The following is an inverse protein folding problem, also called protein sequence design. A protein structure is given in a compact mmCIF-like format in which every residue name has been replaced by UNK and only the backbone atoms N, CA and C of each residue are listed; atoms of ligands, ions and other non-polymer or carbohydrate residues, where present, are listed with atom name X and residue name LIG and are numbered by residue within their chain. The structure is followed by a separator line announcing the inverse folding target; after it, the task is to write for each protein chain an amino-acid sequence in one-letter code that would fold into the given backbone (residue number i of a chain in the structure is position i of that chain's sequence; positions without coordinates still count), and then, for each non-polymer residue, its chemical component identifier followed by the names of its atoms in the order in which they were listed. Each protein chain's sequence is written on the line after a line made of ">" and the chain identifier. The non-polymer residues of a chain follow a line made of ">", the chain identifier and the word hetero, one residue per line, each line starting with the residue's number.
data_IF_942104176204
#
_entry.id   IF_942104176204
#
_cell.length_a   1.000
_cell.length_b   1.000
_cell.length_c   1.000
_cell.angle_alpha   90.00
_cell.angle_beta   90.00
_cell.angle_gamma   90.00
#
_symmetry.space_group_name_H-M   'P 1'
#
loop_
_entity.id
_entity.type
_entity.pdbx_description
1 polymer ?
#
# COMPACT_ATOMS: atom_id res chain seq x y z
N UNK A 1 10.47 -19.47 18.53
CA UNK A 1 9.63 -18.20 18.47
C UNK A 1 8.36 -19.15 18.53
N UNK A 2 7.52 -18.14 18.84
CA UNK A 2 6.28 -18.45 19.16
C UNK A 2 5.51 -17.44 18.20
N UNK A 3 4.39 -18.22 17.11
CA UNK A 3 3.79 -17.89 15.71
C UNK A 3 2.47 -17.74 16.00
N UNK A 4 1.77 -16.76 15.16
CA UNK A 4 0.08 -16.90 15.39
C UNK A 4 -0.22 -17.79 15.26
N UNK A 5 -1.19 -18.54 15.20
CA UNK A 5 -1.68 -20.31 14.69
C UNK A 5 -3.27 -19.46 14.72
N UNK A 6 -4.36 -20.29 13.83
CA UNK A 6 -5.45 -19.87 13.74
C UNK A 6 -6.17 -21.24 14.58
N UNK A 7 -7.36 -19.97 15.64
CA UNK A 7 -8.07 -20.62 16.26
C UNK A 7 -9.40 -21.36 15.92
N UNK A 8 -9.55 -21.53 14.58
CA UNK A 8 -10.75 -21.96 13.82
C UNK A 8 -10.17 -23.40 13.36
N UNK A 9 -11.61 -24.43 13.92
CA UNK A 9 -11.55 -25.71 13.14
C UNK A 9 -11.90 -25.73 11.88
N UNK A 10 -12.18 -24.79 11.23
CA UNK A 10 -12.82 -24.30 9.81
C UNK A 10 -11.75 -24.01 8.86
N UNK A 11 -11.08 -25.51 8.42
CA UNK A 11 -9.60 -25.72 7.57
C UNK A 11 -10.70 -25.95 6.20
N UNK A 12 -11.54 -26.17 5.62
CA UNK A 12 -11.96 -26.15 4.34
C UNK A 12 -11.39 -25.44 3.24
N UNK A 13 -11.77 -23.95 3.24
CA UNK A 13 -11.99 -23.39 1.72
C UNK A 13 -10.72 -22.69 1.62
N UNK A 14 -9.44 -22.62 2.71
CA UNK A 14 -7.74 -22.19 2.50
C UNK A 14 -7.38 -23.19 2.26
N UNK A 15 -7.50 -24.97 2.70
CA UNK A 15 -6.81 -26.02 2.15
C UNK A 15 -7.21 -26.20 0.74
N UNK A 16 -8.07 -25.86 0.26
CA UNK A 16 -8.34 -26.21 -0.91
C UNK A 16 -8.08 -24.80 -1.61
N UNK A 17 -7.85 -23.53 -1.58
CA UNK A 17 -7.47 -22.83 -2.08
C UNK A 17 -5.83 -23.04 -2.14
N UNK A 18 -5.18 -23.13 -1.23
CA UNK A 18 -4.03 -23.68 -0.96
C UNK A 18 -3.22 -24.80 -2.01
N UNK A 19 -4.39 -25.38 -1.83
CA UNK A 19 -4.08 -26.69 -2.96
C UNK A 19 -4.10 -26.60 -4.53
N UNK A 20 -5.37 -25.49 -4.93
CA UNK A 20 -5.25 -24.68 -6.08
C UNK A 20 -3.79 -24.01 -6.57
N UNK A 21 -3.57 -23.04 -5.48
CA UNK A 21 -2.30 -22.31 -5.87
C UNK A 21 -0.77 -23.05 -6.11
N UNK A 22 -0.65 -24.02 -5.12
CA UNK A 22 0.46 -25.60 -5.49
C UNK A 22 0.02 -26.24 -6.48
N UNK A 23 -0.65 -26.29 -6.96
CA UNK A 23 -0.76 -27.34 -7.94
C UNK A 23 -0.66 -26.30 -9.56
N UNK A 24 -1.28 -25.22 -9.60
CA UNK A 24 -1.12 -24.03 -10.61
C UNK A 24 -0.23 -22.96 -10.84
N UNK A 25 1.53 -23.43 -9.90
CA UNK A 25 2.68 -22.25 -9.57
C UNK A 25 3.05 -22.13 -10.70
N UNK A 26 3.61 -23.09 -11.74
CA UNK A 26 3.98 -22.13 -13.10
C UNK A 26 2.85 -21.41 -13.91
N UNK A 27 1.59 -21.53 -13.80
CA UNK A 27 0.15 -21.27 -14.94
C UNK A 27 0.10 -19.81 -13.79
N UNK A 28 -0.04 -19.58 -12.54
CA UNK A 28 0.03 -17.79 -11.65
C UNK A 28 1.41 -17.36 -11.95
N UNK A 29 2.59 -18.19 -11.78
CA UNK A 29 3.99 -17.37 -12.19
C UNK A 29 3.98 -16.98 -13.91
N UNK A 30 3.71 -17.29 -14.87
CA UNK A 30 3.67 -17.32 -15.76
C UNK A 30 2.00 -16.00 -16.25
N UNK A 31 1.37 -15.74 -15.49
CA UNK A 31 0.17 -15.03 -15.60
C UNK A 31 0.78 -13.48 -15.18
N UNK A 32 1.32 -13.75 -14.09
CA UNK A 32 1.71 -12.44 -13.46
C UNK A 32 2.82 -12.03 -14.20
N UNK A 33 3.61 -12.37 -14.98
CA UNK A 33 4.69 -11.97 -15.77
C UNK A 33 4.10 -11.46 -16.63
N UNK A 34 2.54 -11.92 -17.72
CA UNK A 34 2.40 -11.17 -18.32
C UNK A 34 1.49 -10.16 -17.37
N UNK A 35 0.79 -10.21 -16.63
CA UNK A 35 0.68 -8.82 -16.16
C UNK A 35 1.41 -7.88 -15.80
N UNK A 36 2.19 -8.02 -15.99
CA UNK A 36 3.70 -7.24 -15.37
C UNK A 36 4.32 -6.48 -16.61
N UNK A 37 3.78 -7.09 -17.91
CA UNK A 37 4.73 -6.50 -19.47
C UNK A 37 3.65 -5.57 -19.57
N UNK A 38 2.25 -5.49 -19.19
CA UNK A 38 1.38 -4.65 -19.66
C UNK A 38 0.72 -3.58 -19.04
N UNK A 39 1.20 -3.59 -17.36
CA UNK A 39 0.78 -2.89 -16.83
C UNK A 39 2.22 -1.91 -15.84
N UNK A 40 2.15 -0.76 -15.60
CA UNK A 40 3.41 -0.60 -14.88
C UNK A 40 3.33 -0.89 -12.93
N UNK A 41 4.07 -1.72 -12.18
CA UNK A 41 4.28 -1.42 -10.91
C UNK A 41 4.88 -0.26 -10.01
N UNK A 42 3.86 -0.12 -9.02
CA UNK A 42 4.62 0.87 -7.72
C UNK A 42 5.77 0.67 -7.57
N UNK A 43 6.77 1.33 -6.96
CA UNK A 43 8.13 1.43 -6.76
C UNK A 43 7.76 0.28 -5.41
N UNK A 44 7.03 0.49 -4.45
CA UNK A 44 6.95 -0.23 -3.54
C UNK A 44 5.29 0.20 -3.11
N UNK A 45 5.02 -0.66 -2.32
CA UNK A 45 3.45 -1.24 -1.67
C UNK A 45 3.69 -2.46 -0.33
N UNK A 46 2.46 -2.08 0.61
CA UNK A 46 2.01 -3.21 1.52
C UNK A 46 0.68 -3.44 1.41
N UNK A 47 0.32 -4.97 1.54
CA UNK A 47 -1.01 -5.19 1.61
C UNK A 47 -1.28 -5.72 2.78
N UNK A 48 -2.24 -5.34 3.45
CA UNK A 48 -3.09 -6.15 4.58
C UNK A 48 -3.73 -7.28 3.91
N UNK A 49 -3.85 -7.97 4.96
CA UNK A 49 -4.66 -9.59 4.43
C UNK A 49 -5.11 -10.27 5.54
N UNK A 50 -6.43 -10.33 5.39
CA UNK A 50 -6.85 -11.05 6.44
C UNK A 50 -7.12 -12.64 6.16
N UNK A 51 -6.71 -13.95 7.03
CA UNK A 51 -7.36 -15.02 6.89
C UNK A 51 -8.34 -15.43 8.05
N UNK A 52 -9.52 -15.69 7.81
CA UNK A 52 -10.46 -16.20 8.51
C UNK A 52 -10.95 -17.73 8.64
N UNK A 53 -10.00 -18.41 8.00
CA UNK A 53 -10.15 -19.72 7.49
C UNK A 53 -10.95 -20.21 6.52
N UNK A 54 -11.94 -19.70 6.27
CA UNK A 54 -12.62 -19.65 5.02
C UNK A 54 -12.55 -18.76 3.67
N UNK A 55 -11.52 -17.75 4.08
CA UNK A 55 -11.51 -16.61 2.90
C UNK A 55 -10.07 -15.84 3.34
N UNK A 56 -9.36 -15.56 2.01
CA UNK A 56 -7.88 -15.03 2.02
C UNK A 56 -8.49 -13.49 1.61
N UNK A 57 -8.49 -12.53 1.93
CA UNK A 57 -8.77 -11.27 1.08
C UNK A 57 -7.75 -9.97 1.50
N UNK A 58 -7.36 -9.87 0.55
CA UNK A 58 -6.75 -8.12 1.19
C UNK A 58 -7.99 -7.41 1.64
N UNK A 59 -7.53 -6.16 2.89
CA UNK A 59 -8.46 -5.67 3.51
C UNK A 59 -7.75 -3.54 3.38
N UNK A 60 -6.45 -3.86 3.04
CA UNK A 60 -5.80 -2.40 2.94
C UNK A 60 -4.69 -2.76 1.55
N UNK A 61 -4.30 -1.52 1.05
CA UNK A 61 -2.92 -1.45 0.35
C UNK A 61 -2.46 -0.20 0.12
N UNK A 62 -1.38 0.08 0.98
CA UNK A 62 -0.85 1.42 0.73
C UNK A 62 0.26 1.66 0.18
N UNK A 63 0.51 2.79 -0.52
CA UNK A 63 1.44 2.84 -1.92
C UNK A 63 2.68 3.66 -1.04
N UNK A 64 2.36 3.71 0.45
CA UNK A 64 3.14 4.70 1.23
C UNK A 64 3.65 3.93 2.37
N UNK A 65 3.60 2.57 2.43
CA UNK A 65 4.36 1.68 3.47
C UNK A 65 5.42 2.75 4.52
N UNK A 66 4.77 2.55 6.21
CA UNK A 66 5.57 3.17 7.30
C UNK A 66 5.97 2.00 8.17
N UNK A 67 6.55 0.81 7.13
CA UNK A 67 6.79 -0.23 8.47
C UNK A 67 8.16 -0.89 7.73
N UNK A 68 8.85 0.02 7.45
CA UNK A 68 10.14 -0.80 6.93
C UNK A 68 11.44 -1.31 7.93
N UNK A 69 10.87 -0.45 9.14
CA UNK A 69 11.88 -0.80 9.97
C UNK A 69 11.61 -2.12 11.09
N UNK A 70 10.26 -3.45 10.72
CA UNK A 70 9.59 -4.51 10.94
C UNK A 70 9.82 -5.63 10.17
N UNK A 71 10.31 -5.07 9.07
CA UNK A 71 10.83 -6.74 8.44
C UNK A 71 11.97 -7.46 8.90
N UNK A 72 12.02 -8.15 8.38
CA UNK A 72 13.17 -9.53 9.06
C UNK A 72 14.64 -9.17 8.45
N UNK A 73 15.82 -8.79 9.63
CA UNK A 73 16.94 -8.32 8.85
C UNK A 73 17.37 -9.49 7.87
N UNK A 74 17.15 -10.67 8.21
CA UNK A 74 17.47 -11.65 7.38
C UNK A 74 17.77 -10.99 5.96
N UNK A 75 16.34 -10.77 5.38
CA UNK A 75 15.72 -10.46 4.36
C UNK A 75 16.59 -9.19 3.37
N UNK A 76 17.09 -8.32 4.31
CA UNK A 76 17.78 -7.25 3.83
C UNK A 76 18.68 -7.57 2.42
N UNK A 77 19.33 -8.46 1.90
CA UNK A 77 19.65 -8.67 0.81
C UNK A 77 18.69 -8.90 -0.28
N UNK A 78 17.31 -9.46 -0.26
CA UNK A 78 16.39 -9.42 -0.93
C UNK A 78 15.60 -8.20 -0.99
N UNK A 79 15.57 -7.25 0.07
CA UNK A 79 15.25 -6.26 -0.38
C UNK A 79 15.98 -5.48 -0.96
N UNK A 80 17.06 -5.26 -1.06
CA UNK A 80 18.23 -4.43 -1.90
C UNK A 80 17.78 -4.49 -3.30
N UNK A 81 18.06 -6.10 -3.41
CA UNK A 81 17.73 -6.79 -4.83
C UNK A 81 16.10 -6.12 -5.56
N UNK A 82 15.43 -5.96 -4.50
CA UNK A 82 13.88 -5.54 -4.95
C UNK A 82 14.19 -4.13 -5.62
N UNK A 83 14.42 -3.32 -4.43
CA UNK A 83 14.88 -2.04 -4.99
C UNK A 83 15.60 -1.50 -6.29
N UNK A 84 17.09 -2.47 -5.95
CA UNK A 84 17.38 -2.19 -7.93
C UNK A 84 16.53 -2.48 -8.48
N UNK A 85 16.11 -3.91 -8.54
CA UNK A 85 14.93 -3.57 -10.27
C UNK A 85 13.82 -2.76 -10.31
N UNK A 86 13.62 -2.10 -8.98
CA UNK A 86 12.34 -1.13 -8.92
C UNK A 86 13.06 0.32 -9.64
N UNK A 87 14.52 0.36 -9.33
CA UNK A 87 15.33 1.71 -9.82
C UNK A 87 15.19 1.78 -10.90
N UNK A 88 15.88 0.36 -11.87
CA UNK A 88 16.32 0.21 -13.35
C UNK A 88 14.92 0.46 -14.06
N UNK A 89 13.54 0.16 -13.45
CA UNK A 89 12.37 0.01 -14.41
C UNK A 89 11.83 1.61 -14.22
N UNK A 90 11.82 2.08 -13.60
CA UNK A 90 11.71 3.31 -13.29
C UNK A 90 12.79 4.72 -13.10
N UNK A 91 13.68 4.41 -13.29
CA UNK A 91 14.56 5.65 -13.28
C UNK A 91 16.53 5.09 -13.29
N UNK A 92 16.67 4.55 -14.78
CA UNK A 92 18.06 3.60 -14.44
C UNK A 92 19.29 4.52 -14.08
N UNK A 93 18.73 5.79 -15.11
CA UNK A 93 19.88 6.99 -14.82
C UNK A 93 19.97 7.44 -13.48
N UNK A 94 19.51 7.59 -12.26
CA UNK A 94 18.96 8.01 -11.24
C UNK A 94 20.18 7.90 -10.30
N UNK A 95 20.69 8.65 -9.97
CA UNK A 95 21.85 9.17 -9.20
C UNK A 95 21.54 8.99 -7.67
N UNK A 96 20.52 9.76 -7.17
CA UNK A 96 20.22 10.30 -6.18
C UNK A 96 18.37 10.47 -5.85
N UNK A 97 18.42 10.28 -4.54
CA UNK A 97 16.80 10.10 -4.47
C UNK A 97 16.70 11.28 -3.51
N UNK A 98 15.28 11.78 -3.51
CA UNK A 98 15.07 12.99 -2.28
C UNK A 98 13.95 12.11 -1.36
N UNK A 99 14.06 11.54 -0.38
CA UNK A 99 12.92 10.92 0.07
C UNK A 99 12.13 11.57 1.01
N UNK A 100 11.08 11.92 1.03
CA UNK A 100 10.22 13.05 1.53
C UNK A 100 8.98 11.89 2.71
N UNK A 101 9.49 12.12 4.34
CA UNK A 101 8.83 11.30 5.30
C UNK A 101 7.41 12.20 5.16
N UNK A 102 6.79 11.15 6.10
CA UNK A 102 5.29 12.17 7.00
C UNK A 102 5.89 13.22 7.70
N UNK A 103 4.89 14.01 8.23
CA UNK A 103 5.05 15.32 9.12
C UNK A 103 5.61 15.19 10.48
N UNK A 104 5.56 13.63 10.59
CA UNK A 104 5.99 13.38 12.06
C UNK A 104 7.20 12.87 12.65
N UNK A 105 7.61 13.65 13.27
CA UNK A 105 8.99 14.04 14.07
C UNK A 105 8.94 13.52 15.39
N UNK A 106 7.63 13.73 16.27
CA UNK A 106 7.62 12.81 17.18
C UNK A 106 7.70 10.98 17.64
N UNK A 107 7.00 10.32 15.71
CA UNK A 107 6.76 8.98 16.37
C UNK A 107 7.88 8.15 16.19
N UNK A 108 8.93 8.10 17.02
CA UNK A 108 10.55 7.34 16.86
C UNK A 108 10.22 6.16 15.99
N UNK A 109 9.14 5.14 15.84
CA UNK A 109 8.66 4.09 15.14
C UNK A 109 9.05 4.46 13.90
N UNK A 110 7.73 5.56 13.55
CA UNK A 110 8.30 5.86 12.06
C UNK A 110 9.49 6.21 11.68
N UNK A 111 10.38 6.86 12.43
CA UNK A 111 11.61 7.37 11.76
C UNK A 111 12.70 6.71 12.08
N UNK A 112 12.54 5.12 12.65
CA UNK A 112 12.97 3.74 12.33
C UNK A 112 12.11 3.37 11.03
N UNK A 113 11.31 3.54 10.58
CA UNK A 113 10.77 3.20 9.23
C UNK A 113 12.03 3.75 8.16
N UNK A 114 11.61 5.13 7.85
CA UNK A 114 12.66 6.09 7.34
C UNK A 114 13.94 5.79 7.51
N UNK A 115 14.69 5.39 8.46
CA UNK A 115 16.03 5.30 8.78
C UNK A 115 16.41 3.45 7.80
N UNK A 116 15.45 2.75 7.79
CA UNK A 116 15.34 1.61 7.21
C UNK A 116 15.25 1.40 5.97
N UNK A 117 14.37 2.22 5.29
CA UNK A 117 13.95 2.60 3.82
C UNK A 117 14.98 3.41 3.07
N UNK A 118 15.73 4.25 3.94
CA UNK A 118 16.84 5.09 3.85
C UNK A 118 18.16 4.08 3.49
N UNK A 119 18.35 3.15 4.06
CA UNK A 119 19.15 2.05 4.46
C UNK A 119 19.07 1.60 3.13
N UNK A 120 18.00 0.79 2.98
CA UNK A 120 18.27 0.03 1.82
C UNK A 120 18.16 0.38 0.26
N UNK A 121 17.85 1.82 0.03
CA UNK A 121 18.32 2.84 -0.87
C UNK A 121 19.46 2.75 -1.05
N UNK A 122 20.30 3.14 0.29
CA UNK A 122 21.21 3.39 0.14
C UNK A 122 22.31 2.02 -0.64
N UNK A 123 21.88 0.87 -0.25
CA UNK A 123 22.41 -0.70 -0.39
C UNK A 123 22.13 -0.95 -1.76
N UNK A 124 21.33 -0.44 -2.22
CA UNK A 124 20.98 -0.61 -3.47
C UNK A 124 21.65 0.71 -5.09
N UNK A 125 22.66 1.52 -4.19
CA UNK A 125 23.60 2.18 -4.75
C UNK A 125 22.79 3.92 -5.51
N UNK A 126 22.07 4.35 -3.95
CA UNK A 126 21.66 5.35 -4.60
C UNK A 126 21.90 6.58 -2.84
N UNK A 127 22.48 7.41 -3.98
CA UNK A 127 22.24 9.24 -3.26
C UNK A 127 21.31 9.25 -2.42
N UNK A 128 20.82 9.15 -1.34
CA UNK A 128 19.57 9.49 -0.41
C UNK A 128 19.44 10.63 0.60
N UNK A 129 18.72 11.33 0.37
CA UNK A 129 18.82 12.54 1.20
C UNK A 129 17.46 12.63 1.36
N UNK A 130 17.11 12.99 2.84
CA UNK A 130 15.71 13.28 3.52
C UNK A 130 15.37 14.84 3.32
N UNK A 131 14.14 15.17 2.65
CA UNK A 131 13.71 16.51 2.81
C UNK A 131 12.58 16.49 3.50
N UNK A 132 12.16 17.68 4.24
CA UNK A 132 11.00 17.75 4.92
C UNK A 132 9.73 18.77 4.67
N UNK A 133 9.26 18.57 4.39
CA UNK A 133 7.81 19.50 4.41
C UNK A 133 7.70 20.10 5.43
N UNK A 134 8.14 20.26 6.92
CA UNK A 134 7.97 21.02 7.98
C UNK A 134 8.29 22.09 8.18
N UNK A 135 7.44 23.61 8.06
CA UNK A 135 8.20 24.95 8.17
C UNK A 135 9.27 25.53 9.18
N UNK A 136 8.67 24.35 9.80
CA UNK A 136 9.66 24.61 11.62
C UNK A 136 11.15 23.70 11.23
N UNK A 137 11.67 23.15 10.27
CA UNK A 137 12.63 23.25 9.82
C UNK A 137 13.16 23.44 8.98
N UNK A 138 14.27 24.87 9.56
CA UNK A 138 14.74 25.55 8.40
C UNK A 138 16.25 25.47 8.58
N UNK A 139 16.86 24.65 9.05
CA UNK A 139 18.69 24.22 8.99
C UNK A 139 18.53 22.41 9.11
N UNK A 140 19.42 21.65 8.80
CA UNK A 140 19.47 20.48 8.94
C UNK A 140 19.36 19.63 9.86
N UNK A 141 18.47 19.14 10.86
CA UNK A 141 18.46 18.39 11.74
C UNK A 141 18.30 17.04 12.42
N UNK A 142 19.86 16.88 13.17
CA UNK A 142 20.09 15.42 13.55
C UNK A 142 18.67 14.80 14.45
N UNK A 143 18.04 13.52 14.17
CA UNK A 143 17.18 12.95 15.14
C UNK A 143 17.66 11.65 15.62
N UNK A 144 18.78 11.33 16.95
CA UNK A 144 18.88 10.37 17.38
C UNK A 144 17.91 9.20 17.44
N UNK A 145 17.75 7.76 17.19
CA UNK A 145 17.03 6.73 16.79
C UNK A 145 17.34 5.87 18.12
N UNK A 146 16.39 4.93 18.63
CA UNK A 146 16.38 4.86 19.68
C UNK A 146 17.38 3.09 19.65
N UNK A 147 17.57 3.11 18.11
CA UNK A 147 18.41 1.70 18.12
C UNK A 147 20.12 1.99 17.85
N UNK A 148 20.34 3.50 18.16
CA UNK A 148 21.37 4.09 18.26
C UNK A 148 22.10 5.23 16.70
N UNK A 149 21.20 4.44 15.98
CA UNK A 149 21.80 5.55 14.75
C UNK A 149 20.83 6.71 14.37
N UNK A 150 21.19 7.66 13.18
CA UNK A 150 20.59 9.06 13.25
C UNK A 150 20.10 9.27 12.42
N UNK A 151 19.15 10.45 12.27
CA UNK A 151 18.16 10.67 10.79
C UNK A 151 18.51 12.18 10.71
N UNK A 152 19.19 12.22 9.25
CA UNK A 152 19.05 14.19 9.69
C UNK A 152 18.00 14.54 7.93
N UNK A 153 17.25 15.48 9.02
CA UNK A 153 16.13 15.55 8.12
C UNK A 153 16.52 17.16 7.62
N UNK A 154 15.86 17.49 6.32
CA UNK A 154 17.17 18.97 6.02
C UNK A 154 15.19 19.75 5.73
N UNK A 155 15.31 20.79 5.40
CA UNK A 155 14.54 21.58 4.53
C UNK A 155 14.59 21.61 3.26
N UNK A 156 13.31 21.19 2.74
CA UNK A 156 12.75 20.87 1.77
C UNK A 156 13.01 22.50 0.55
N UNK A 157 13.99 22.68 -0.71
CA UNK A 157 14.02 23.73 -1.06
C UNK A 157 13.12 23.16 -2.41
N UNK A 158 12.59 24.44 -3.07
CA UNK A 158 12.31 24.40 -4.61
C UNK A 158 13.13 25.54 -5.23
N UNK A 159 13.37 25.12 -6.26
CA UNK A 159 13.99 26.05 -6.94
C UNK A 159 13.42 25.84 -8.79
N UNK A 160 12.32 27.16 -9.24
CA UNK A 160 11.79 26.70 -10.43
C UNK A 160 10.66 25.09 -9.89
N UNK A 161 10.66 24.61 -11.01
CA UNK A 161 10.52 23.39 -11.32
C UNK A 161 11.48 22.00 -10.30
N UNK A 162 12.12 22.51 -9.49
CA UNK A 162 12.91 21.37 -9.14
C UNK A 162 12.83 21.29 -7.26
N UNK A 163 12.85 20.08 -6.79
CA UNK A 163 13.07 20.21 -5.68
C UNK A 163 14.82 19.40 -4.71
N UNK A 164 14.93 19.71 -3.75
CA UNK A 164 16.45 19.83 -3.53
C UNK A 164 16.57 20.14 -1.95
N UNK A 165 17.38 19.51 -1.74
CA UNK A 165 18.17 20.09 0.00
C UNK A 165 19.53 20.68 -0.63
N UNK A 166 19.90 21.16 0.33
CA UNK A 166 21.39 21.62 0.22
C UNK A 166 22.34 21.08 -0.21
N UNK A 167 22.95 21.49 -1.55
CA UNK A 167 24.13 21.14 -2.24
C UNK A 167 23.47 19.35 -3.15
N UNK A 168 22.16 19.13 -3.45
CA UNK A 168 21.94 17.85 -3.59
C UNK A 168 20.51 18.08 -4.63
N UNK A 169 20.53 18.15 -5.80
CA UNK A 169 19.19 18.08 -6.93
C UNK A 169 19.21 16.83 -7.32
N UNK A 170 18.29 15.58 -6.82
CA UNK A 170 17.75 14.59 -7.45
C UNK A 170 17.40 13.99 -8.20
N UNK A 171 17.29 13.32 -9.14
CA UNK A 171 16.68 12.91 -10.51
C UNK A 171 15.09 12.39 -9.95
N UNK A 172 15.01 11.35 -8.85
CA UNK A 172 13.71 11.37 -8.35
C UNK A 172 13.44 11.83 -6.65
N UNK A 173 12.21 11.56 -6.62
CA UNK A 173 11.52 12.03 -5.32
C UNK A 173 10.50 11.07 -4.88
N UNK A 174 11.30 10.18 -4.11
CA UNK A 174 10.05 9.14 -3.32
C UNK A 174 9.77 9.81 -1.88
N UNK A 175 8.14 9.87 -2.34
CA UNK A 175 7.06 9.49 -1.14
C UNK A 175 7.23 8.43 -0.04
N UNK A 176 7.43 9.11 0.93
CA UNK A 176 6.97 8.27 1.78
C UNK A 176 5.54 8.99 2.77
N UNK A 177 5.11 9.52 2.40
CA UNK A 177 4.07 10.43 2.74
C UNK A 177 2.84 10.24 1.86
N UNK A 178 1.86 9.91 2.53
CA UNK A 178 0.25 9.48 1.94
C UNK A 178 -0.19 10.90 1.16
N UNK A 179 0.52 12.34 2.11
CA UNK A 179 -0.46 13.15 1.11
C UNK A 179 -2.15 13.23 1.92
N UNK A 180 -2.53 12.51 2.72
CA UNK A 180 -3.79 12.75 3.52
C UNK A 180 -4.36 14.16 3.54
N UNK A 181 -3.60 14.82 3.62
CA UNK A 181 -4.35 16.76 3.98
C UNK A 181 -4.42 17.03 2.21
N UNK A 182 -4.13 16.44 1.44
CA UNK A 182 -3.52 16.96 0.13
C UNK A 182 -2.39 17.52 -0.21
N UNK A 183 -2.06 17.76 -1.51
CA UNK A 183 -0.86 17.99 -2.16
C UNK A 183 -0.45 19.36 -1.76
N UNK A 184 0.67 19.47 -1.29
CA UNK A 184 0.84 21.06 -1.08
C UNK A 184 2.01 21.54 -2.40
N UNK A 185 1.55 22.92 -2.60
CA UNK A 185 2.11 23.50 -3.76
C UNK A 185 3.50 23.59 -3.86
N UNK A 186 4.06 23.20 -3.37
CA UNK A 186 5.82 22.58 -3.47
C UNK A 186 5.89 21.56 -3.90
N UNK A 187 5.15 20.55 -3.85
CA UNK A 187 5.06 19.35 -4.87
C UNK A 187 4.34 19.47 -6.34
N UNK A 188 3.33 20.71 -7.06
CA UNK A 188 2.46 20.58 -8.00
C UNK A 188 3.68 21.12 -9.26
N UNK A 189 3.37 20.65 -10.04
CA UNK A 189 4.14 20.54 -11.47
C UNK A 189 6.17 20.89 -11.41
N UNK A 190 6.28 19.85 -10.77
CA UNK A 190 7.58 19.07 -11.10
C UNK A 190 8.37 18.49 -11.72
N UNK A 191 9.15 18.53 -11.91
CA UNK A 191 10.01 17.77 -13.17
C UNK A 191 10.60 17.19 -13.20
N UNK A 192 10.74 16.64 -12.06
CA UNK A 192 11.47 15.55 -11.08
C UNK A 192 10.22 13.84 -11.29
N UNK A 193 10.70 13.03 -11.55
CA UNK A 193 9.68 11.63 -11.33
C UNK A 193 9.40 11.91 -9.69
N UNK A 194 8.08 11.64 -9.64
CA UNK A 194 7.49 11.81 -7.86
C UNK A 194 7.22 10.52 -7.98
N UNK A 195 7.75 9.30 -7.12
CA UNK A 195 7.18 8.22 -6.80
C UNK A 195 6.43 8.13 -5.39
N UNK A 196 4.88 7.45 -5.14
CA UNK A 196 4.01 7.04 -6.27
C UNK A 196 3.63 8.34 -7.02
N UNK A 197 3.05 8.30 -8.30
CA UNK A 197 2.85 9.00 -8.42
C UNK A 197 1.75 9.94 -8.21
N UNK A 198 1.36 11.20 -7.73
CA UNK A 198 0.58 12.05 -7.18
C UNK A 198 -0.80 11.76 -7.82
N UNK A 199 -1.21 11.02 -8.93
CA UNK A 199 -2.49 10.70 -9.23
C UNK A 199 -2.87 9.13 -8.40
N UNK A 200 -1.65 8.74 -8.20
CA UNK A 200 -1.89 7.45 -7.16
C UNK A 200 -2.27 7.58 -6.07
N UNK A 201 -2.38 9.21 -4.93
CA UNK A 201 -2.03 9.28 -3.79
C UNK A 201 -3.75 9.19 -3.35
N UNK A 202 -4.10 9.21 -2.52
CA UNK A 202 -5.04 9.15 -1.01
C UNK A 202 -6.08 9.71 -1.53
N UNK A 203 -5.84 11.37 -1.57
CA UNK A 203 -6.42 12.50 -1.73
C UNK A 203 -7.06 12.35 -3.58
N UNK A 204 -7.18 11.35 -4.21
CA UNK A 204 -7.33 11.27 -5.63
C UNK A 204 -7.84 9.93 -5.81
N UNK A 205 -7.95 8.81 -5.04
CA UNK A 205 -8.24 7.49 -5.30
C UNK A 205 -9.51 7.16 -4.64
N UNK A 206 -10.60 7.50 -5.41
CA UNK A 206 -11.91 6.77 -4.90
C UNK A 206 -11.70 5.64 -4.83
N UNK A 207 -11.70 4.60 -2.88
CA UNK A 207 -11.89 3.51 -2.92
C UNK A 207 -12.83 2.24 -3.47
N UNK A 208 -13.80 2.93 -3.95
CA UNK A 208 -15.13 2.00 -4.69
C UNK A 208 -13.86 1.93 -6.29
N UNK A 209 -13.39 2.78 -7.00
CA UNK A 209 -12.25 2.42 -7.70
C UNK A 209 -11.66 1.00 -7.95
N UNK A 210 -10.76 1.50 -6.63
CA UNK A 210 -9.86 0.69 -6.29
C UNK A 210 -10.54 -0.72 -6.00
N UNK A 211 -11.76 -0.83 -4.93
CA UNK A 211 -12.52 -2.29 -5.15
C UNK A 211 -13.04 -2.88 -6.45
N UNK A 212 -13.38 -1.89 -7.60
CA UNK A 212 -13.95 -2.47 -8.41
C UNK A 212 -12.76 -3.14 -9.34
N UNK A 213 -11.52 -2.07 -9.81
CA UNK A 213 -10.31 -2.46 -9.91
C UNK A 213 -9.84 -4.32 -9.62
N UNK A 214 -9.52 -4.47 -8.09
CA UNK A 214 -9.32 -5.68 -7.34
C UNK A 214 -9.84 -6.58 -8.20
N UNK A 215 -11.18 -6.47 -7.82
CA UNK A 215 -12.63 -7.39 -8.23
C UNK A 215 -12.59 -7.82 -10.12
N UNK A 216 -12.11 -7.23 -10.67
CA UNK A 216 -11.53 -7.50 -12.15
C UNK A 216 -10.49 -8.44 -12.17
N UNK A 217 -8.98 -8.01 -11.67
CA UNK A 217 -8.00 -9.14 -11.14
C UNK A 217 -8.33 -10.11 -10.66
N UNK A 218 -9.35 -10.30 -9.30
CA UNK A 218 -9.31 -11.27 -9.07
C UNK A 218 -10.16 -12.53 -9.55
N UNK A 219 -11.36 -11.74 -10.26
CA UNK A 219 -12.13 -12.64 -11.29
C UNK A 219 -11.11 -13.18 -12.19
N UNK A 220 -10.17 -12.51 -12.59
CA UNK A 220 -9.27 -13.18 -13.95
C UNK A 220 -8.41 -14.24 -13.30
N UNK A 221 -8.05 -14.15 -12.19
CA UNK A 221 -6.69 -14.82 -11.35
C UNK A 221 -7.77 -16.09 -11.13
N UNK A 222 -8.94 -15.78 -10.60
CA UNK A 222 -9.99 -17.12 -9.96
C UNK A 222 -9.95 -17.88 -11.26
N UNK A 223 -10.13 -17.28 -12.73
CA UNK A 223 -10.15 -18.38 -13.99
C UNK A 223 -8.88 -19.18 -14.25
N UNK A 224 -7.33 -18.72 -13.42
CA UNK A 224 -6.31 -19.17 -13.79
C UNK A 224 -6.15 -20.21 -13.15
N UNK A 225 -6.53 -20.24 -11.56
CA UNK A 225 -6.33 -21.52 -10.78
C UNK A 225 -7.66 -22.20 -10.51
N UNK A 226 -8.99 -22.25 -11.50
CA UNK A 226 -9.96 -22.68 -11.41
C UNK A 226 -10.59 -23.02 -9.49
N UNK A 227 -11.10 -21.49 -8.89
CA UNK A 227 -11.19 -21.22 -7.79
C UNK A 227 -12.81 -20.27 -7.88
N UNK A 228 -13.82 -20.25 -6.58
CA UNK A 228 -14.63 -18.92 -6.63
C UNK A 228 -13.86 -17.83 -6.29
N UNK A 229 -13.78 -16.61 -7.13
CA UNK A 229 -13.07 -15.45 -6.64
C UNK A 229 -13.87 -14.88 -5.15
N UNK A 230 -15.03 -15.27 -4.72
CA UNK A 230 -15.30 -15.09 -3.44
C UNK A 230 -14.23 -15.47 -2.49
N UNK A 231 -13.16 -16.49 -2.25
CA UNK A 231 -12.72 -16.59 -1.89
C UNK A 231 -11.41 -15.63 -1.58
N UNK A 232 -11.26 -14.77 -2.79
CA UNK A 232 -9.93 -14.04 -2.22
C UNK A 232 -10.77 -12.09 -2.92
N UNK A 233 -11.84 -12.10 -3.21
CA UNK A 233 -12.64 -10.75 -3.22
C UNK A 233 -13.79 -10.54 -2.30
N UNK A 234 -13.65 -10.05 -1.74
CA UNK A 234 -14.56 -8.87 -0.75
C UNK A 234 -16.04 -8.40 -1.25
N UNK A 235 -17.24 -8.74 -1.13
CA UNK A 235 -18.11 -8.09 -1.70
C UNK A 235 -18.28 -6.60 -1.24
N UNK A 236 -18.24 -5.77 -2.44
CA UNK A 236 -18.40 -4.01 -1.80
C UNK A 236 -19.51 -3.64 -2.72
N UNK A 237 -20.65 -2.61 -2.04
CA UNK A 237 -21.13 -2.02 -2.94
C UNK A 237 -20.61 -0.24 -2.78
N UNK A 238 -20.96 0.91 -3.48
CA UNK A 238 -20.94 1.98 -3.59
C UNK A 238 -22.69 2.81 -3.05
N UNK A 239 -22.77 3.87 -2.32
CA UNK A 239 -24.14 4.36 -2.35
C UNK A 239 -22.98 5.87 -2.51
N UNK A 240 -24.28 6.72 -3.32
CA UNK A 240 -23.70 8.48 -3.16
C UNK A 240 -23.48 9.15 -2.08
N UNK A 241 -23.57 10.57 -2.33
CA UNK A 241 -23.20 11.38 -1.03
C UNK A 241 -24.82 10.90 -0.18
N UNK A 242 -24.17 10.95 0.90
CA UNK A 242 -25.00 10.36 2.15
C UNK A 242 -25.08 11.88 3.09
N UNK A 243 -25.90 12.92 3.85
CA UNK A 243 -25.66 13.07 4.81
C UNK A 243 -26.82 12.83 5.65
N UNK A 244 -25.91 12.68 6.57
CA UNK A 244 -26.42 11.57 7.99
C UNK A 244 -27.10 13.31 9.03
N UNK A 245 -26.40 14.07 8.30
CA UNK A 245 -27.21 15.01 10.06
C UNK A 245 -28.64 15.44 9.09
N UNK A 246 -28.57 15.31 7.75
CA UNK A 246 -30.32 15.58 7.27
C UNK A 246 -30.60 14.39 7.52
N UNK A 247 -30.19 13.34 7.82
CA UNK A 247 -30.99 12.03 7.16
C UNK A 247 -31.61 11.69 5.98
N UNK A 248 -30.65 12.02 4.76
CA UNK A 248 -31.04 12.36 3.37
C UNK A 248 -29.98 11.24 2.60
N UNK A 249 -30.33 10.25 2.05
CA UNK A 249 -29.82 9.07 1.53
C UNK A 249 -29.40 7.93 2.08
N UNK A 250 -30.10 8.05 3.17
CA UNK A 250 -29.59 6.26 4.56
C UNK A 250 -30.59 5.29 3.77
N UNK A 251 -31.41 5.46 3.04
CA UNK A 251 -32.40 4.26 2.17
C UNK A 251 -31.05 3.54 1.34
N UNK A 252 -30.85 4.56 0.51
CA UNK A 252 -30.01 3.98 -0.37
C UNK A 252 -28.96 2.78 0.50
N UNK A 253 -28.23 3.33 1.57
CA UNK A 253 -27.41 2.90 2.48
C UNK A 253 -28.18 2.11 3.53
N UNK A 254 -29.02 1.54 3.61
CA UNK A 254 -29.66 0.56 4.25
C UNK A 254 -29.95 -0.65 3.03
N UNK A 255 -30.83 -0.62 1.89
CA UNK A 255 -30.65 -1.11 0.72
C UNK A 255 -29.26 -1.86 0.49
N UNK A 256 -28.06 -1.26 0.35
CA UNK A 256 -27.02 -1.81 0.08
C UNK A 256 -26.33 -2.19 0.95
N UNK A 257 -26.48 -2.19 2.47
CA UNK A 257 -26.02 -2.92 3.45
C UNK A 257 -26.85 -4.34 3.54
N UNK A 258 -28.06 -4.22 3.31
CA UNK A 258 -28.97 -5.63 3.49
C UNK A 258 -28.69 -6.37 1.91
N UNK A 259 -28.82 -6.26 0.84
CA UNK A 259 -27.84 -6.54 -0.20
C UNK A 259 -27.05 -7.29 -0.11
N UNK A 260 -25.58 -6.85 0.22
CA UNK A 260 -24.57 -7.57 0.84
C UNK A 260 -24.72 -8.32 1.86
N UNK A 261 -25.09 -7.80 2.99
CA UNK A 261 -25.68 -8.92 3.98
C UNK A 261 -25.92 -10.21 3.46
N UNK A 262 -27.28 -10.36 2.32
CA UNK A 262 -28.14 -11.38 2.20
C UNK A 262 -27.01 -12.38 0.97
N UNK A 263 -26.43 -11.73 0.40
CA UNK A 263 -24.87 -12.34 -0.71
C UNK A 263 -24.13 -12.99 0.27
N UNK A 264 -23.77 -12.34 1.45
CA UNK A 264 -22.58 -13.04 2.53
C UNK A 264 -23.49 -14.05 2.89
N UNK A 265 -24.66 -13.74 3.72
CA UNK A 265 -25.58 -15.49 4.16
C UNK A 265 -25.64 -16.18 3.20
N UNK A 266 -25.73 -16.25 1.89
CA UNK A 266 -25.67 -17.13 0.32
C UNK A 266 -24.49 -17.50 0.77
N UNK A 267 -22.94 -17.16 1.09
CA UNK A 267 -21.96 -17.38 0.78
C UNK A 267 -21.76 -18.61 1.56
N UNK A 268 -22.17 -17.74 2.90
CA UNK A 268 -22.00 -18.66 3.81
C UNK A 268 -22.62 -19.98 4.21
N UNK A 269 -23.83 -19.87 3.79
CA UNK A 269 -24.71 -20.91 3.70
C UNK A 269 -24.10 -21.85 3.06
N UNK A 270 -23.48 -21.79 1.19
CA UNK A 270 -22.56 -22.42 1.00
C UNK A 270 -21.38 -23.36 1.23
N UNK A 271 -20.72 -22.51 2.08
CA UNK A 271 -19.55 -23.38 2.69
C UNK A 271 -19.37 -23.24 3.88
N UNK A 272 -20.75 -23.13 4.81
CA UNK A 272 -21.15 -23.88 6.35
C UNK A 272 -20.68 -23.20 7.34
N UNK A 273 -20.21 -21.95 7.05
CA UNK A 273 -20.46 -21.11 7.77
C UNK A 273 -21.01 -20.63 9.06
N UNK A 274 -21.07 -20.48 10.34
CA UNK A 274 -21.74 -20.11 11.39
C UNK A 274 -21.69 -18.95 12.12
N UNK A 275 -20.44 -18.13 11.40
CA UNK A 275 -20.66 -16.69 12.19
C UNK A 275 -21.30 -15.90 11.32
N UNK A 276 -21.57 -14.88 12.26
CA UNK A 276 -22.38 -13.47 11.81
C UNK A 276 -21.91 -12.80 10.33
N UNK A 277 -22.45 -12.42 9.42
CA UNK A 277 -22.30 -11.68 8.43
C UNK A 277 -22.17 -10.15 9.18
N UNK A 278 -20.81 -9.81 8.45
CA UNK A 278 -21.50 -8.40 8.84
C UNK A 278 -20.67 -7.02 7.63
N UNK A 279 -20.70 -6.18 7.65
CA UNK A 279 -20.84 -5.15 6.57
C UNK A 279 -19.49 -3.90 7.45
N UNK A 280 -18.30 -3.60 6.84
CA UNK A 280 -17.59 -2.23 7.02
C UNK A 280 -18.32 -0.92 6.23
N UNK A 281 -18.84 0.22 7.11
CA UNK A 281 -19.10 1.30 6.26
C UNK A 281 -18.06 2.62 6.28
N UNK A 282 -17.70 2.33 5.32
CA UNK A 282 -16.23 3.66 4.79
C UNK A 282 -17.08 4.67 4.04
N UNK A 283 -17.21 5.88 5.04
CA UNK A 283 -16.98 7.58 4.39
C UNK A 283 -15.81 7.66 3.90
N UNK A 284 -16.13 8.27 2.37
CA UNK A 284 -14.86 8.22 2.01
C UNK A 284 -15.56 10.04 2.11
N UNK A 285 -14.33 11.35 2.91
CA UNK A 285 -14.24 12.11 2.95
C UNK A 285 -13.89 13.18 2.24
#
# INVERSE_FOLDING_TARGET
>A
MTVPRLTTALSGPPLDLERKILAAMPAIEHWLRGQWQERETPFYASVDLRNSGFKLAPVDTNLYPGGFNNLNPDFHPLCVQAAMVAVEKICPDARGVLLIPENHTRNLFYLQNVAALQTILRHAGMNVRIGSLLPEITAPMEIALPNGSALTLEPLKRSGNRLSVDGFDPCVVLLNNDLSAGVPDILRNIEQTLLPPLHAGWFMRRKSNHFAAYREVAAEFAKVIDIDPWLIDPYFEKCGKINFHEKKGEECLEGYVSEILDDIRAKYKEYGITHEPFVIVKADA
#
